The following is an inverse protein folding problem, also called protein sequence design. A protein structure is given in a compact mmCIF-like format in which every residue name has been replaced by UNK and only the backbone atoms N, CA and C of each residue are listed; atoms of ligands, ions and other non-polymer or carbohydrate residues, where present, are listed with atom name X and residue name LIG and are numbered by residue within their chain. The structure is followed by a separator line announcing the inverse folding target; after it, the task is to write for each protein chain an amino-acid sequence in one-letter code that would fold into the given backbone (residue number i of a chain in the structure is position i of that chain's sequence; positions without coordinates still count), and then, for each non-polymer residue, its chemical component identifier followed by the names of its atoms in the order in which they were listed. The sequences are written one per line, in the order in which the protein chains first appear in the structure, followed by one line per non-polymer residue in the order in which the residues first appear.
data_IF_925120856746
#
_entry.id   IF_925120856746
#
_cell.length_a   1.000
_cell.length_b   1.000
_cell.length_c   1.000
_cell.angle_alpha   90.00
_cell.angle_beta   90.00
_cell.angle_gamma   90.00
#
_symmetry.space_group_name_H-M   'P 1'
#
loop_
_entity.id
_entity.type
_entity.pdbx_description
1 polymer ?
#
# COMPACT_ATOMS: atom_id res chain seq x y z
N UNK A 1 -4.62 -17.40 5.02
CA UNK A 1 -5.10 -16.71 3.29
C UNK A 1 -3.68 -16.75 2.80
N UNK A 2 -2.98 -17.52 1.49
CA UNK A 2 -2.18 -16.64 0.85
C UNK A 2 -2.62 -15.89 -0.04
N UNK A 3 -1.32 -14.92 -0.55
CA UNK A 3 -1.69 -14.16 -0.94
C UNK A 3 -0.31 -13.93 -2.12
N UNK A 4 0.00 -14.02 -3.43
CA UNK A 4 0.81 -13.45 -4.35
C UNK A 4 0.98 -11.48 -3.84
N UNK A 5 2.52 -12.18 -3.97
CA UNK A 5 3.33 -10.64 -3.91
C UNK A 5 4.74 -10.75 -4.83
N UNK A 6 4.39 -9.59 -4.94
CA UNK A 6 6.10 -9.41 -5.36
C UNK A 6 7.00 -8.29 -4.90
N UNK A 7 7.68 -8.35 -4.26
CA UNK A 7 8.97 -7.46 -3.43
C UNK A 7 10.45 -7.26 -3.80
N UNK A 8 10.76 -5.87 -3.68
CA UNK A 8 12.15 -5.64 -3.81
C UNK A 8 12.59 -4.62 -3.26
N UNK A 9 14.01 -4.45 -2.55
CA UNK A 9 14.49 -3.38 -1.51
C UNK A 9 14.38 -2.36 -2.37
N UNK A 10 14.12 -1.69 -2.98
CA UNK A 10 13.80 -0.16 -3.50
C UNK A 10 12.84 -0.43 -4.61
N UNK A 11 12.11 0.90 -4.69
CA UNK A 11 11.03 1.43 -5.60
C UNK A 11 11.79 1.73 -7.12
N UNK A 12 13.10 2.17 -7.29
CA UNK A 12 13.98 1.73 -8.03
C UNK A 12 14.38 -0.12 -9.26
N UNK A 13 14.28 -0.53 -8.11
CA UNK A 13 14.76 -1.75 -8.61
C UNK A 13 14.16 -2.11 -9.84
N UNK A 14 14.92 -3.14 -10.61
CA UNK A 14 14.41 -3.29 -12.14
C UNK A 14 14.29 -5.00 -11.70
N UNK A 15 14.71 -5.64 -11.00
CA UNK A 15 13.97 -6.67 -10.41
C UNK A 15 13.48 -7.14 -9.37
N UNK A 16 12.22 -7.39 -9.26
CA UNK A 16 11.02 -7.96 -8.48
C UNK A 16 10.78 -9.24 -7.76
N UNK A 17 11.01 -9.64 -6.83
CA UNK A 17 10.61 -11.26 -6.41
C UNK A 17 9.32 -11.59 -6.40
N UNK A 18 8.87 -12.36 -6.90
CA UNK A 18 7.54 -13.01 -6.62
C UNK A 18 7.37 -13.81 -6.07
N UNK A 19 6.23 -13.77 -4.99
CA UNK A 19 6.70 -15.31 -3.90
C UNK A 19 5.24 -15.40 -3.33
N UNK A 20 4.85 -15.94 -2.30
CA UNK A 20 3.32 -16.10 -2.07
C UNK A 20 3.87 -15.72 -0.35
N UNK A 21 3.07 -15.10 0.50
CA UNK A 21 3.08 -14.47 2.01
C UNK A 21 1.86 -15.20 2.21
N UNK A 22 1.70 -15.35 3.91
CA UNK A 22 0.23 -15.50 4.73
C UNK A 22 -0.21 -13.85 5.12
N UNK A 23 -1.22 -14.01 5.00
CA UNK A 23 -1.95 -12.12 5.31
C UNK A 23 -1.77 -11.97 6.54
N UNK A 24 -1.83 -13.22 7.22
CA UNK A 24 -1.36 -12.16 8.77
C UNK A 24 0.62 -12.11 8.58
N UNK A 25 1.19 -13.05 8.68
CA UNK A 25 2.84 -12.38 8.31
C UNK A 25 2.66 -11.30 7.18
N UNK A 26 1.85 -11.14 6.32
CA UNK A 26 1.98 -9.53 5.62
C UNK A 26 1.41 -8.55 6.53
N UNK A 27 0.64 -8.62 7.68
CA UNK A 27 -0.02 -7.90 8.14
C UNK A 27 0.96 -7.17 9.17
N UNK A 28 2.23 -8.74 9.83
CA UNK A 28 2.44 -8.35 10.97
C UNK A 28 4.26 -7.36 10.39
N UNK A 29 4.17 -7.73 9.04
CA UNK A 29 5.02 -6.94 8.42
C UNK A 29 5.10 -5.82 8.21
N UNK A 30 4.23 -4.98 7.89
CA UNK A 30 3.18 -3.69 7.63
C UNK A 30 3.16 -3.03 8.73
N UNK A 31 2.62 -3.65 10.08
CA UNK A 31 2.83 -3.19 11.35
C UNK A 31 4.41 -3.17 11.46
N UNK A 32 5.03 -2.93 11.31
CA UNK A 32 6.66 -2.66 11.93
C UNK A 32 6.64 -1.21 11.42
N UNK A 33 7.12 -0.67 12.31
CA UNK A 33 7.29 1.00 12.22
C UNK A 33 8.81 1.00 11.49
N UNK A 34 8.74 1.78 10.57
CA UNK A 34 10.25 2.63 10.12
C UNK A 34 10.15 3.66 9.84
N UNK A 35 11.42 3.97 10.62
CA UNK A 35 11.55 5.31 11.26
C UNK A 35 12.68 6.05 10.47
N UNK A 36 13.21 7.31 9.74
CA UNK A 36 14.40 7.44 9.39
C UNK A 36 14.74 8.76 10.40
N UNK A 37 15.83 9.39 10.16
CA UNK A 37 16.38 10.20 11.65
C UNK A 37 15.82 11.40 10.81
N UNK A 38 15.71 12.21 10.15
CA UNK A 38 15.10 13.31 10.02
C UNK A 38 13.73 13.58 11.03
N UNK A 39 13.10 14.71 11.35
CA UNK A 39 12.04 15.56 11.79
C UNK A 39 11.34 15.66 10.25
N UNK A 40 10.19 15.63 10.46
CA UNK A 40 9.55 16.40 10.08
C UNK A 40 9.34 17.52 8.92
N UNK A 41 9.81 18.20 9.97
CA UNK A 41 9.56 20.01 9.38
C UNK A 41 10.77 19.86 8.39
N UNK A 42 12.13 19.12 8.71
CA UNK A 42 13.41 18.85 7.83
C UNK A 42 13.18 18.12 6.75
N UNK A 43 11.77 17.00 7.05
CA UNK A 43 11.50 16.48 5.53
C UNK A 43 10.91 16.97 4.49
N UNK A 44 9.91 17.75 4.91
CA UNK A 44 9.22 18.95 3.98
C UNK A 44 9.71 19.76 3.61
N UNK A 45 11.40 20.28 4.18
CA UNK A 45 11.84 21.00 3.60
C UNK A 45 13.05 20.76 1.91
N UNK A 46 13.02 19.14 2.41
CA UNK A 46 13.50 18.25 1.09
C UNK A 46 12.79 18.67 -0.52
N UNK A 47 13.54 18.67 -1.33
CA UNK A 47 12.89 18.29 -2.65
C UNK A 47 12.30 16.81 -2.41
N UNK A 48 11.84 16.82 -3.70
CA UNK A 48 10.64 15.62 -4.07
C UNK A 48 11.63 14.43 -4.44
N UNK A 49 12.57 14.85 -5.09
CA UNK A 49 13.66 13.31 -5.26
C UNK A 49 14.06 12.57 -3.93
N UNK A 50 14.86 13.55 -2.91
CA UNK A 50 15.16 13.69 -1.46
C UNK A 50 14.04 12.56 -0.38
N UNK A 51 12.90 13.77 -0.72
CA UNK A 51 12.10 12.99 -0.20
C UNK A 51 11.30 11.13 -0.23
N UNK A 52 11.99 11.23 -1.81
CA UNK A 52 11.56 9.78 -2.49
C UNK A 52 12.55 8.53 -1.97
N UNK A 53 13.47 9.60 -2.21
CA UNK A 53 14.52 8.41 -1.49
C UNK A 53 14.44 7.91 -0.31
N UNK A 54 14.51 8.86 0.93
CA UNK A 54 14.49 9.00 2.49
C UNK A 54 13.23 7.76 2.47
N UNK A 55 12.39 7.63 1.54
CA UNK A 55 10.65 7.14 1.72
C UNK A 55 10.65 5.57 1.29
N UNK A 56 12.23 5.73 0.44
CA UNK A 56 12.51 3.96 -0.37
C UNK A 56 13.11 3.15 1.11
N UNK A 57 12.38 2.86 1.52
CA UNK A 57 12.32 1.08 2.60
C UNK A 57 12.19 0.04 1.67
N UNK A 58 12.10 -0.01 0.43
CA UNK A 58 11.53 -1.44 -0.30
C UNK A 58 10.00 -1.38 -0.48
N UNK A 59 9.28 -1.89 -0.97
CA UNK A 59 8.18 -2.38 -1.32
C UNK A 59 7.31 -3.73 -1.49
N UNK A 60 6.29 -3.72 -1.89
CA UNK A 60 5.62 -4.66 -2.50
C UNK A 60 4.51 -4.26 -3.57
N UNK A 61 4.44 -5.10 -4.75
CA UNK A 61 3.00 -5.30 -5.45
C UNK A 61 2.31 -6.44 -4.93
N UNK A 62 0.68 -6.34 -4.67
CA UNK A 62 0.33 -7.04 -4.21
C UNK A 62 -0.81 -7.95 -5.04
N UNK A 63 0.17 -8.84 -5.78
CA UNK A 63 0.16 -9.75 -7.11
C UNK A 63 1.63 -10.00 -7.52
N UNK A 64 1.64 -10.76 -8.63
CA UNK A 64 2.81 -11.09 -9.53
C UNK A 64 3.06 -10.40 -10.21
N UNK A 65 4.62 -10.52 -10.70
CA UNK A 65 4.79 -9.54 -12.38
C UNK A 65 5.29 -10.32 -13.33
N UNK A 66 5.31 -10.29 -13.98
CA UNK A 66 5.97 -11.16 -15.42
C UNK A 66 7.03 -10.64 -15.61
N UNK A 67 8.12 -11.42 -15.51
CA UNK A 67 10.11 -11.65 -15.65
C UNK A 67 10.45 -10.92 -14.53
N UNK A 68 9.55 -10.54 -13.26
CA UNK A 68 10.01 -9.42 -11.71
C UNK A 68 10.23 -8.41 -12.76
N UNK A 69 9.66 -7.68 -13.44
CA UNK A 69 9.29 -6.15 -14.17
C UNK A 69 8.06 -5.72 -13.66
N UNK A 70 8.27 -4.88 -12.51
CA UNK A 70 7.48 -3.25 -12.72
C UNK A 70 7.59 -2.65 -13.43
N UNK A 71 6.38 -2.68 -14.47
CA UNK A 71 6.19 -1.96 -15.55
C UNK A 71 4.54 -1.98 -15.89
N UNK A 72 3.73 -0.71 -16.46
CA UNK A 72 2.58 -0.98 -17.08
C UNK A 72 2.81 -2.34 -18.16
N UNK A 73 1.78 -3.33 -17.93
CA UNK A 73 0.94 -4.37 -18.38
C UNK A 73 2.54 -5.14 -17.90
N UNK A 74 2.88 -5.70 -16.73
CA UNK A 74 3.66 -6.20 -16.19
C UNK A 74 2.62 -7.42 -14.99
N UNK A 75 1.55 -6.61 -14.96
CA UNK A 75 1.30 -7.33 -13.94
C UNK A 75 0.19 -8.64 -14.49
N UNK A 76 0.36 -9.96 -13.41
CA UNK A 76 0.09 -11.01 -14.15
C UNK A 76 -1.24 -11.29 -13.34
N UNK A 77 -1.41 -11.08 -11.94
CA UNK A 77 -2.39 -10.69 -11.00
C UNK A 77 -2.38 -10.34 -9.96
N UNK A 78 -3.65 -9.88 -9.13
CA UNK A 78 -3.56 -9.42 -8.07
C UNK A 78 -4.53 -10.21 -7.12
N UNK A 79 -3.72 -9.70 -6.35
CA UNK A 79 -4.29 -10.72 -4.81
C UNK A 79 -4.55 -9.87 -3.72
N UNK A 80 -4.34 -8.53 -3.55
CA UNK A 80 -5.02 -7.62 -2.27
C UNK A 80 -4.94 -6.34 -3.17
N UNK A 81 -5.99 -5.66 -2.85
CA UNK A 81 -6.42 -4.45 -3.10
C UNK A 81 -5.09 -3.34 -2.06
N UNK A 82 -4.22 -2.33 -2.75
CA UNK A 82 -3.81 -1.45 -2.21
C UNK A 82 -4.14 0.48 -2.18
N UNK A 83 -4.43 0.74 -1.16
CA UNK A 83 -5.11 2.04 -1.79
C UNK A 83 -4.74 3.15 -0.60
N UNK A 84 -4.28 4.15 -1.16
CA UNK A 84 -3.89 5.06 -0.19
C UNK A 84 -4.68 6.36 -0.27
N UNK A 85 -5.24 7.09 0.97
CA UNK A 85 -5.65 8.22 1.87
C UNK A 85 -4.59 9.74 2.08
N UNK A 86 -4.59 9.97 0.99
CA UNK A 86 -3.33 11.20 1.22
C UNK A 86 -4.25 12.38 1.49
N UNK A 87 -5.49 12.47 2.03
CA UNK A 87 -6.06 14.07 2.46
C UNK A 87 -7.19 13.41 3.43
N UNK A 88 -6.75 12.59 4.52
CA UNK A 88 -7.94 12.69 5.41
C UNK A 88 -7.65 13.07 6.51
N UNK A 89 -9.21 13.18 6.84
CA UNK A 89 -9.49 14.21 8.43
C UNK A 89 -9.56 13.51 9.31
N UNK A 90 -9.45 13.65 10.72
CA UNK A 90 -8.91 13.78 11.72
C UNK A 90 -9.76 12.38 12.35
N UNK A 91 -10.95 12.27 11.71
CA UNK A 91 -11.73 11.49 12.13
C UNK A 91 -12.18 10.25 10.92
N UNK A 92 -10.97 10.24 10.34
CA UNK A 92 -10.99 9.32 9.01
C UNK A 92 -10.73 7.91 9.71
N UNK A 93 -10.15 7.53 11.00
CA UNK A 93 -10.10 6.74 11.26
C UNK A 93 -11.39 5.77 12.27
N UNK A 94 -12.19 6.64 12.16
CA UNK A 94 -13.66 6.39 13.05
C UNK A 94 -14.59 5.65 12.15
N UNK A 95 -14.65 6.58 10.55
CA UNK A 95 -14.99 6.18 9.44
C UNK A 95 -14.52 4.80 8.79
N UNK A 96 -13.39 4.69 8.75
CA UNK A 96 -12.97 3.46 8.63
C UNK A 96 -13.19 2.14 9.76
N UNK A 97 -13.77 2.19 10.64
CA UNK A 97 -13.75 1.47 11.73
C UNK A 97 -14.76 1.01 11.87
N UNK A 98 -16.15 2.06 10.63
CA UNK A 98 -17.44 1.59 10.64
C UNK A 98 -17.66 0.93 9.46
N UNK A 99 -17.18 1.78 8.30
CA UNK A 99 -17.11 1.11 6.90
C UNK A 99 -16.75 -0.24 6.72
N UNK A 100 -15.59 -0.55 7.18
CA UNK A 100 -14.71 -1.45 6.98
C UNK A 100 -15.00 -3.26 7.84
N UNK A 101 -16.01 -3.82 7.37
CA UNK A 101 -16.68 -4.86 7.01
C UNK A 101 -16.02 -6.14 7.10
N UNK A 102 -14.81 -6.02 6.51
CA UNK A 102 -13.82 -7.11 5.76
C UNK A 102 -12.33 -7.19 6.70
N UNK A 103 -11.58 -7.98 6.23
CA UNK A 103 -9.74 -7.96 6.73
C UNK A 103 -9.15 -7.23 5.90
N UNK A 104 -9.08 -6.19 6.73
CA UNK A 104 -8.14 -4.84 6.16
C UNK A 104 -6.95 -4.84 7.46
N UNK A 105 -5.65 -4.50 6.28
CA UNK A 105 -4.71 -4.01 7.10
C UNK A 105 -4.45 -2.30 6.99
N UNK A 106 -4.68 -1.64 7.86
CA UNK A 106 -4.40 -0.16 7.81
C UNK A 106 -3.44 0.43 8.45
N UNK A 107 -2.11 1.14 8.03
CA UNK A 107 -1.26 1.72 8.48
C UNK A 107 -0.92 3.11 8.07
N UNK A 108 0.07 3.76 8.73
CA UNK A 108 0.41 5.47 8.45
C UNK A 108 1.65 5.28 7.31
N UNK A 109 1.58 6.53 6.73
CA UNK A 109 2.65 7.23 5.39
C UNK A 109 3.23 8.13 6.19
N UNK A 110 4.41 8.25 5.62
CA UNK A 110 5.52 9.03 5.73
C UNK A 110 5.50 9.95 6.14
N UNK A 111 4.27 10.94 5.52
CA UNK A 111 3.82 12.32 5.74
C UNK A 111 2.66 12.54 6.95
N UNK A 112 1.77 10.62 7.27
CA UNK A 112 1.07 11.58 8.42
C UNK A 112 1.35 12.09 9.63
N UNK A 113 0.48 13.21 9.99
CA UNK A 113 0.49 13.47 10.73
C UNK A 113 -1.08 13.59 11.60
N UNK A 114 -1.39 13.84 13.05
CA UNK A 114 -3.09 13.14 13.63
C UNK A 114 -4.03 14.27 13.27
N UNK A 115 -3.60 15.14 12.74
CA UNK A 115 -4.18 16.81 12.17
C UNK A 115 -4.41 16.58 10.62
N UNK A 116 -3.73 16.15 9.91
CA UNK A 116 -3.71 15.51 8.58
C UNK A 116 -2.99 14.12 8.23
N UNK A 117 -4.34 12.94 8.55
CA UNK A 117 -3.80 11.47 8.29
C UNK A 117 -3.62 11.31 7.17
N UNK A 118 -2.29 10.39 6.60
CA UNK A 118 -2.15 9.62 5.52
C UNK A 118 -2.70 8.28 5.71
N UNK A 119 -2.88 7.35 5.16
CA UNK A 119 -2.65 6.12 5.53
C UNK A 119 -2.77 5.20 3.82
N UNK A 120 -2.62 4.05 4.05
CA UNK A 120 -2.65 3.13 3.55
C UNK A 120 -3.11 2.20 3.71
N UNK A 121 -4.18 1.39 3.07
CA UNK A 121 -4.98 0.21 3.15
C UNK A 121 -4.81 -0.88 2.49
N UNK A 122 -4.81 -2.22 2.41
CA UNK A 122 -4.36 -3.32 2.05
C UNK A 122 -5.35 -4.30 2.26
N UNK A 123 -6.29 -4.54 1.48
CA UNK A 123 -7.16 -5.62 1.93
C UNK A 123 -7.23 -6.58 1.09
N UNK A 124 -7.27 -8.25 1.69
CA UNK A 124 -7.06 -9.31 0.45
C UNK A 124 -7.96 -9.67 0.10
N UNK A 125 -8.21 -10.18 -1.29
CA UNK A 125 -9.13 -10.44 -2.42
C UNK A 125 -8.92 -11.80 -1.81
N UNK A 126 -10.58 -12.20 -2.17
CA UNK A 126 -11.36 -13.95 -2.12
C UNK A 126 -10.73 -14.41 -3.13
N UNK A 127 -10.16 -13.91 -4.22
CA UNK A 127 -9.79 -14.42 -5.25
C UNK A 127 -8.92 -13.46 -5.71
N UNK A 128 -7.14 -14.07 -6.77
CA UNK A 128 -6.74 -13.28 -7.95
C UNK A 128 -7.78 -12.66 -8.39
N UNK A 129 -7.67 -11.58 -8.93
CA UNK A 129 -7.91 -10.99 -10.36
C UNK A 129 -6.77 -10.19 -11.10
N UNK A 130 -7.60 -10.28 -12.52
CA UNK A 130 -6.85 -9.41 -13.35
C UNK A 130 -6.28 -8.18 -13.46
N UNK A 131 -5.54 -7.57 -13.72
CA UNK A 131 -4.92 -6.21 -14.09
C UNK A 131 -6.45 -5.15 -14.71
N UNK A 132 -6.94 -5.70 -15.32
CA UNK A 132 -8.13 -5.43 -15.75
C UNK A 132 -9.30 -5.37 -14.79
N UNK A 133 -9.63 -6.25 -14.22
CA UNK A 133 -10.73 -6.74 -13.35
C UNK A 133 -10.17 -5.34 -12.46
N UNK A 134 -8.70 -5.30 -11.81
CA UNK A 134 -8.29 -4.54 -10.26
C UNK A 134 -9.41 -3.04 -10.62
N UNK A 135 -8.96 -2.31 -11.24
CA UNK A 135 -9.28 -1.07 -11.32
C UNK A 135 -10.57 -0.55 -10.79
N UNK A 136 -11.56 -1.49 -11.66
CA UNK A 136 -13.24 -1.18 -10.92
C UNK A 136 -13.51 -1.62 -9.91
N UNK A 137 -12.84 -3.09 -9.17
CA UNK A 137 -12.75 -3.76 -7.78
C UNK A 137 -12.40 -2.38 -7.27
N UNK A 138 -10.93 -1.76 -6.89
CA UNK A 138 -10.53 -0.97 -6.69
C UNK A 138 -11.44 0.78 -6.31
N UNK A 139 -12.30 0.92 -7.38
CA UNK A 139 -12.98 2.04 -6.95
C UNK A 139 -14.00 1.94 -6.58
N UNK A 140 -14.63 0.63 -6.41
CA UNK A 140 -15.98 -0.03 -5.86
C UNK A 140 -15.64 0.32 -4.33
N UNK A 141 -14.90 -0.65 -3.98
CA UNK A 141 -13.94 -0.48 -2.47
C UNK A 141 -14.12 0.64 -2.49
N UNK A 142 -13.35 1.41 -2.93
CA UNK A 142 -13.02 2.75 -2.23
C UNK A 142 -13.93 3.68 -2.12
N UNK A 143 -15.44 3.85 -3.06
CA UNK A 143 -16.90 4.99 -3.34
C UNK A 143 -17.40 3.73 -2.17
N UNK A 144 -17.36 2.54 -1.66
CA UNK A 144 -18.26 2.36 -0.46
C UNK A 144 -17.26 2.57 0.77
N UNK A 145 -16.24 2.35 0.97
CA UNK A 145 -15.61 3.41 1.96
C UNK A 145 -15.78 4.79 2.04
N UNK A 146 -15.90 5.13 1.39
CA UNK A 146 -16.72 7.05 1.45
C UNK A 146 -15.03 7.64 1.07
N UNK A 147 -14.68 6.67 0.41
CA UNK A 147 -12.89 7.53 -0.28
C UNK A 147 -12.84 8.01 -1.94
N UNK A 148 -14.09 8.86 -2.24
CA UNK A 148 -13.89 9.43 -3.61
C UNK A 148 -13.16 10.28 -3.68
#
# INVERSE_FOLDING_TARGET
MQLKISTAPRRTSTKWLNSTIDWAELCERLGQTHRTPETLAQFLKMTHAEQSDVKDVGGFVAGHLAEGRRKKGSVLCRSALALDIDFGTPDVWLTLAEELTCAACVYTTHKHTPEAPRLRIVVPLAREVSAEEYVPVARGFASRIGMD
#
